data_IF_379341904196
#
_entry.id   IF_379341904196
#
_cell.length_a   1.000
_cell.length_b   1.000
_cell.length_c   1.000
_cell.angle_alpha   90.00
_cell.angle_beta   90.00
_cell.angle_gamma   90.00
#
_symmetry.space_group_name_H-M   'P 1'
#
loop_
_entity.id
_entity.type
_entity.pdbx_description
1 polymer ?
#
# COMPACT_ATOMS: atom_id res chain seq x y z
N UNK A 1 23.17 39.74 -31.46
CA UNK A 1 22.62 37.52 -31.16
C UNK A 1 22.97 37.57 -29.79
N UNK A 2 20.99 37.03 -29.64
CA UNK A 2 20.45 37.01 -28.23
C UNK A 2 20.54 35.42 -28.04
N UNK A 3 21.09 35.68 -26.50
CA UNK A 3 21.71 34.32 -25.58
C UNK A 3 20.36 33.46 -25.76
N UNK A 4 20.10 32.25 -25.87
CA UNK A 4 19.64 30.97 -25.00
C UNK A 4 19.88 30.88 -24.04
N UNK A 5 18.64 30.56 -23.06
CA UNK A 5 19.00 30.81 -21.23
C UNK A 5 18.28 28.78 -21.82
N UNK A 6 19.54 28.29 -21.04
CA UNK A 6 19.05 27.05 -20.58
C UNK A 6 17.97 26.74 -19.70
N UNK A 7 16.73 26.56 -19.71
CA UNK A 7 16.04 26.03 -18.73
C UNK A 7 16.63 25.14 -17.98
N UNK A 8 17.01 24.65 -16.79
CA UNK A 8 16.96 23.77 -15.55
C UNK A 8 15.52 23.21 -15.36
N UNK A 9 15.51 22.21 -15.39
CA UNK A 9 13.93 21.20 -15.18
C UNK A 9 13.86 21.86 -13.71
N UNK A 10 12.40 22.16 -13.60
CA UNK A 10 12.14 22.48 -12.25
C UNK A 10 11.65 21.23 -11.07
N UNK A 11 11.84 21.31 -10.24
CA UNK A 11 12.02 19.85 -9.61
C UNK A 11 10.66 18.93 -9.41
N UNK A 12 9.82 19.49 -9.91
CA UNK A 12 8.36 18.81 -10.17
C UNK A 12 8.56 18.03 -11.18
N UNK A 13 9.33 18.58 -12.49
CA UNK A 13 9.11 17.78 -13.59
C UNK A 13 10.02 16.60 -13.19
N UNK A 14 11.16 16.28 -12.56
CA UNK A 14 12.05 15.58 -11.94
C UNK A 14 11.08 14.68 -11.39
N UNK A 15 10.41 14.71 -10.20
CA UNK A 15 9.43 14.00 -9.86
C UNK A 15 8.67 13.04 -10.27
N UNK A 16 7.91 13.80 -11.33
CA UNK A 16 6.87 13.56 -12.35
C UNK A 16 7.72 12.69 -13.04
N UNK A 17 9.25 12.40 -13.96
CA UNK A 17 9.75 11.73 -14.63
C UNK A 17 10.13 10.08 -13.68
N UNK A 18 10.48 10.32 -12.59
CA UNK A 18 11.15 9.47 -11.57
C UNK A 18 9.40 8.16 -11.50
N UNK A 19 8.87 9.11 -11.41
CA UNK A 19 7.41 8.37 -11.53
C UNK A 19 7.05 7.53 -12.22
N UNK A 20 6.70 7.92 -13.38
CA UNK A 20 7.03 7.35 -15.01
C UNK A 20 7.85 6.44 -15.15
N UNK A 21 9.46 6.52 -14.45
CA UNK A 21 10.08 4.94 -14.55
C UNK A 21 9.58 3.94 -13.76
N UNK A 22 9.33 4.32 -12.57
CA UNK A 22 8.70 3.52 -11.19
C UNK A 22 7.55 2.63 -11.77
N UNK A 23 6.68 3.37 -12.46
CA UNK A 23 5.12 2.77 -13.08
C UNK A 23 6.15 1.88 -14.06
N UNK A 24 6.94 2.12 -15.08
CA UNK A 24 7.29 1.42 -16.10
C UNK A 24 7.78 0.25 -15.65
N UNK A 25 8.73 0.21 -14.41
CA UNK A 25 9.18 -1.35 -13.86
C UNK A 25 8.64 -1.69 -13.16
N UNK A 26 7.16 -1.25 -12.56
CA UNK A 26 6.11 -2.19 -12.13
C UNK A 26 5.28 -2.49 -12.91
N UNK A 27 4.50 -2.02 -14.51
CA UNK A 27 3.97 -2.52 -15.71
C UNK A 27 4.84 -3.65 -15.98
N UNK A 28 6.28 -3.56 -16.67
CA UNK A 28 7.04 -4.78 -16.58
C UNK A 28 7.10 -5.79 -15.79
N UNK A 29 6.67 -5.95 -14.09
CA UNK A 29 7.17 -6.78 -13.59
C UNK A 29 5.86 -7.49 -13.59
N UNK A 30 4.55 -6.89 -13.47
CA UNK A 30 3.61 -7.31 -13.39
C UNK A 30 2.68 -8.47 -14.60
N UNK A 31 3.68 -7.82 -15.29
CA UNK A 31 3.82 -8.88 -16.76
C UNK A 31 3.67 -10.04 -16.48
N UNK A 32 4.55 -10.46 -15.77
CA UNK A 32 5.51 -11.67 -15.53
C UNK A 32 5.22 -12.32 -13.94
N UNK A 33 4.67 -11.86 -13.36
CA UNK A 33 4.13 -12.04 -11.99
C UNK A 33 2.86 -13.12 -11.62
N UNK A 34 2.62 -14.41 -11.44
CA UNK A 34 1.68 -15.17 -11.49
C UNK A 34 0.58 -15.23 -10.60
N UNK A 35 1.02 -14.16 -9.77
CA UNK A 35 0.05 -13.86 -8.73
C UNK A 35 -1.22 -13.17 -9.28
N UNK A 36 -0.98 -12.42 -10.49
CA UNK A 36 -1.62 -11.12 -11.42
C UNK A 36 -2.48 -12.69 -12.24
N UNK A 37 -2.09 -13.75 -12.48
CA UNK A 37 -2.56 -14.50 -13.66
C UNK A 37 -4.78 -15.13 -13.01
N UNK A 38 -4.71 -14.94 -11.91
CA UNK A 38 -5.79 -15.39 -11.58
C UNK A 38 -6.87 -13.96 -11.32
N UNK A 39 -6.29 -12.70 -10.96
CA UNK A 39 -6.53 -11.53 -12.07
C UNK A 39 -7.12 -11.52 -13.12
N UNK A 40 -7.85 -12.12 -13.91
CA UNK A 40 -8.77 -12.02 -15.12
C UNK A 40 -9.01 -10.76 -15.30
N UNK A 41 -8.12 -9.70 -16.04
CA UNK A 41 -8.18 -8.28 -16.22
C UNK A 41 -9.14 -8.19 -16.97
N UNK A 42 -10.98 -8.31 -16.40
CA UNK A 42 -11.79 -7.78 -17.03
C UNK A 42 -11.57 -6.65 -17.45
N UNK A 43 -11.19 -6.10 -18.79
CA UNK A 43 -10.94 -5.14 -19.31
C UNK A 43 -12.45 -4.32 -19.19
N UNK A 44 -12.00 -2.92 -18.87
CA UNK A 44 -13.07 -1.77 -18.45
C UNK A 44 -14.36 -2.33 -17.44
N UNK A 45 -14.13 -2.06 -16.30
CA UNK A 45 -15.18 -1.84 -15.81
C UNK A 45 -14.83 -0.02 -15.97
N UNK A 46 -15.22 0.68 -17.09
CA UNK A 46 -16.26 1.48 -17.42
C UNK A 46 -17.75 1.37 -16.25
N UNK A 47 -18.06 2.26 -15.53
CA UNK A 47 -19.29 2.36 -14.72
C UNK A 47 -20.40 2.51 -15.90
N UNK A 48 -20.48 1.52 -16.59
CA UNK A 48 -20.94 1.21 -18.14
C UNK A 48 -22.72 1.35 -18.24
N UNK A 49 -23.15 2.83 -17.98
CA UNK A 49 -24.47 3.33 -18.08
C UNK A 49 -25.50 2.49 -17.35
N UNK A 50 -25.31 2.93 -16.04
CA UNK A 50 -25.86 1.94 -14.75
C UNK A 50 -25.52 3.52 -13.62
N UNK A 51 -26.05 4.59 -14.09
CA UNK A 51 -25.64 5.79 -12.96
C UNK A 51 -25.64 5.28 -11.82
N UNK A 52 -24.37 4.70 -11.34
CA UNK A 52 -23.97 4.72 -9.38
C UNK A 52 -24.09 6.02 -9.15
N UNK A 53 -25.29 6.38 -8.72
CA UNK A 53 -25.81 8.04 -7.77
C UNK A 53 -25.83 7.03 -6.49
N UNK A 54 -24.03 7.45 -5.87
CA UNK A 54 -24.21 7.48 -4.62
C UNK A 54 -24.81 8.90 -3.85
N UNK A 55 -25.12 9.18 -2.64
CA UNK A 55 -25.97 10.30 -1.70
C UNK A 55 -24.08 10.73 -1.84
N UNK A 56 -23.73 12.26 -1.52
CA UNK A 56 -22.89 13.17 -1.45
C UNK A 56 -21.72 12.51 -0.09
N UNK A 57 -22.52 11.81 1.20
CA UNK A 57 -21.81 11.32 1.93
C UNK A 57 -21.22 9.82 1.80
N UNK A 58 -22.05 8.94 1.19
CA UNK A 58 -21.25 8.11 0.40
C UNK A 58 -20.38 7.91 -0.40
N UNK A 59 -20.52 8.88 -1.53
CA UNK A 59 -19.63 9.45 -2.29
C UNK A 59 -18.25 9.91 -1.32
N UNK A 60 -18.35 10.55 -0.74
CA UNK A 60 -17.34 11.38 -0.01
C UNK A 60 -16.88 10.13 1.03
N UNK A 61 -17.30 9.22 1.62
CA UNK A 61 -16.33 7.84 2.75
C UNK A 61 -16.04 6.86 1.32
N UNK A 62 -16.79 6.50 0.39
CA UNK A 62 -15.66 6.20 -0.94
C UNK A 62 -14.38 6.54 -1.67
N UNK A 63 -14.35 7.73 -1.37
CA UNK A 63 -13.46 8.72 -1.58
C UNK A 63 -12.61 8.70 -0.62
N UNK A 64 -12.51 8.33 0.54
CA UNK A 64 -11.70 8.36 1.50
C UNK A 64 -11.09 6.95 1.28
N UNK A 65 -11.74 5.84 1.93
CA UNK A 65 -11.15 4.56 1.61
C UNK A 65 -10.20 4.36 0.58
N UNK A 66 -10.48 4.48 -1.07
CA UNK A 66 -9.62 4.27 -2.03
C UNK A 66 -8.12 5.66 -1.95
N UNK A 67 -8.49 6.52 -1.01
CA UNK A 67 -7.56 7.97 -0.94
C UNK A 67 -6.53 7.17 -0.01
N UNK A 68 -7.21 6.59 1.30
CA UNK A 68 -6.21 6.26 2.05
C UNK A 68 -5.42 4.52 1.71
N UNK A 69 -6.30 3.73 1.56
CA UNK A 69 -5.63 2.79 0.46
C UNK A 69 -4.38 2.54 0.22
N UNK A 70 -4.67 3.55 -0.91
CA UNK A 70 -3.55 3.78 -2.00
C UNK A 70 -2.44 4.17 -1.14
N UNK A 71 -2.76 5.24 -0.55
CA UNK A 71 -1.26 5.61 0.64
C UNK A 71 -0.73 4.68 1.36
N UNK A 72 -1.97 3.39 2.03
CA UNK A 72 -1.22 2.76 3.04
C UNK A 72 -0.33 1.76 2.18
N UNK A 73 -0.83 0.98 0.85
CA UNK A 73 0.01 0.56 0.04
C UNK A 73 1.17 0.92 -0.50
N UNK A 74 1.48 1.97 -0.68
CA UNK A 74 2.21 2.70 -1.07
C UNK A 74 3.50 2.75 0.22
N UNK A 75 3.08 3.05 1.09
CA UNK A 75 3.83 2.62 2.53
C UNK A 75 4.02 0.82 2.84
N UNK A 76 2.89 0.05 2.35
CA UNK A 76 3.43 -1.05 2.82
C UNK A 76 4.69 -1.25 1.91
N UNK A 77 4.49 -1.50 0.81
CA UNK A 77 6.08 -1.65 -0.59
C UNK A 77 6.77 -1.23 0.01
N UNK A 78 7.02 0.48 0.39
CA UNK A 78 8.02 0.84 0.79
C UNK A 78 8.53 0.58 2.27
N UNK A 79 7.97 -0.01 2.99
CA UNK A 79 8.65 -0.39 4.27
C UNK A 79 9.59 -2.05 3.78
N UNK A 80 8.92 -2.43 3.12
CA UNK A 80 9.45 -3.98 2.67
C UNK A 80 10.78 -3.76 1.67
N UNK A 81 10.83 -2.64 0.86
CA UNK A 81 11.76 -2.32 0.47
C UNK A 81 13.40 -2.23 0.98
N UNK A 82 12.58 -0.88 2.40
CA UNK A 82 13.48 -0.46 3.61
C UNK A 82 14.22 -1.81 4.14
N UNK A 83 13.06 -2.90 4.59
CA UNK A 83 13.57 -3.93 5.27
C UNK A 83 14.77 -4.87 4.32
N UNK A 84 14.06 -5.16 2.94
CA UNK A 84 15.33 -5.85 2.26
C UNK A 84 16.42 -4.93 1.85
N UNK A 85 16.70 -3.97 1.80
CA UNK A 85 17.77 -2.85 2.16
C UNK A 85 18.73 -2.85 3.30
N UNK A 86 18.63 -3.86 3.95
CA UNK A 86 19.23 -3.90 5.51
C UNK A 86 19.15 -5.57 5.69
N UNK A 87 18.09 -6.74 5.52
CA UNK A 87 18.32 -7.56 5.65
C UNK A 87 18.64 -8.37 4.21
N UNK A 88 18.35 -7.87 3.24
CA UNK A 88 18.40 -9.08 1.83
C UNK A 88 19.58 -9.28 1.46
N UNK A 89 21.15 -8.57 2.21
CA UNK A 89 22.15 -8.96 1.63
C UNK A 89 23.05 -9.65 2.92
N UNK A 90 22.15 -10.58 4.01
CA UNK A 90 22.64 -10.60 5.06
C UNK A 90 22.82 -12.11 4.72
N UNK A 91 22.67 -12.74 3.50
CA UNK A 91 23.28 -14.65 3.05
C UNK A 91 22.06 -15.17 3.98
N UNK A 92 20.68 -14.86 4.15
CA UNK A 92 19.51 -15.58 4.42
C UNK A 92 18.76 -15.52 3.40
N UNK A 93 18.72 -16.67 2.82
CA UNK A 93 18.19 -17.05 1.54
C UNK A 93 16.56 -17.02 1.92
N UNK A 94 16.37 -17.70 2.91
CA UNK A 94 14.99 -18.03 3.10
C UNK A 94 13.84 -16.78 3.58
N UNK A 95 14.62 -15.82 4.62
CA UNK A 95 14.01 -14.65 4.67
C UNK A 95 13.95 -13.73 3.36
N UNK A 96 15.00 -13.72 2.88
CA UNK A 96 15.05 -13.07 1.60
C UNK A 96 13.86 -13.36 0.99
N UNK A 97 13.33 -14.65 0.58
CA UNK A 97 12.40 -14.73 -0.40
C UNK A 97 11.19 -14.22 0.43
N UNK A 98 10.96 -14.48 1.29
CA UNK A 98 10.02 -14.15 2.66
C UNK A 98 9.62 -12.61 1.98
N UNK A 99 10.62 -11.94 2.83
CA UNK A 99 10.71 -10.15 1.97
C UNK A 99 10.12 -9.65 0.90
N UNK A 100 10.79 -10.66 -0.46
CA UNK A 100 10.69 -10.46 -1.27
C UNK A 100 9.19 -11.07 -2.14
N UNK A 101 8.40 -11.75 -1.31
CA UNK A 101 6.78 -12.73 -1.67
C UNK A 101 6.36 -11.20 -0.87
N UNK A 102 5.72 -10.59 0.00
CA UNK A 102 5.27 -9.83 0.85
C UNK A 102 5.50 -8.68 -0.22
N UNK A 103 6.86 -7.68 -0.52
CA UNK A 103 6.59 -6.91 -1.21
C UNK A 103 6.07 -7.04 -2.63
N UNK A 104 5.88 -8.30 -2.87
CA UNK A 104 5.32 -8.22 -4.24
C UNK A 104 3.76 -8.40 -4.35
N UNK A 105 3.23 -8.97 -2.91
CA UNK A 105 1.92 -8.99 -2.33
C UNK A 105 1.70 -7.37 -2.10
N UNK A 106 1.83 -6.47 -1.62
CA UNK A 106 2.05 -5.32 -1.52
C UNK A 106 2.09 -4.83 -3.36
N UNK A 107 3.00 -4.67 -3.71
CA UNK A 107 2.86 -4.33 -4.84
C UNK A 107 1.41 -4.65 -5.63
N UNK A 108 0.90 -5.36 -6.00
CA UNK A 108 -0.05 -6.06 -6.55
C UNK A 108 -1.68 -5.12 -5.78
N UNK A 109 -1.50 -5.19 -4.50
CA UNK A 109 -2.32 -4.46 -3.80
C UNK A 109 -1.96 -3.01 -4.61
N UNK A 110 -0.94 -2.33 -4.37
CA UNK A 110 -0.89 -0.79 -4.81
C UNK A 110 -1.46 -0.72 -6.22
N UNK A 111 -1.36 -1.99 -6.84
CA UNK A 111 -1.75 -1.97 -8.43
C UNK A 111 -3.54 -1.78 -8.01
N UNK A 112 -3.84 -3.00 -7.37
CA UNK A 112 -5.62 -2.65 -7.50
C UNK A 112 -6.19 -1.29 -6.66
N UNK A 113 -5.37 -0.35 -5.97
CA UNK A 113 -5.93 0.57 -5.45
C UNK A 113 -5.61 1.76 -6.51
N UNK A 114 -4.51 1.77 -7.10
CA UNK A 114 -4.34 2.27 -8.20
C UNK A 114 -5.37 2.56 -9.46
N UNK A 115 -5.42 1.57 -9.62
CA UNK A 115 -7.05 1.00 -10.69
C UNK A 115 -8.64 1.93 -9.82
N UNK A 116 -8.56 1.34 -8.26
CA UNK A 116 -9.47 2.37 -7.42
C UNK A 116 -9.92 3.71 -7.39
N UNK A 117 -8.81 4.28 -7.80
CA UNK A 117 -7.97 5.92 -8.17
C UNK A 117 -8.82 6.18 -9.37
N UNK A 118 -8.58 5.41 -10.15
CA UNK A 118 -9.01 5.38 -11.21
C UNK A 118 -9.87 5.45 -11.82
N UNK A 119 -11.01 4.59 -11.74
CA UNK A 119 -12.38 3.92 -12.11
C UNK A 119 -13.49 4.60 -11.22
N UNK A 120 -12.89 5.35 -9.89
CA UNK A 120 -14.06 5.75 -8.96
C UNK A 120 -13.50 7.65 -9.14
N UNK A 121 -12.39 7.52 -9.87
CA UNK A 121 -11.87 9.20 -10.21
C UNK A 121 -11.40 9.81 -8.63
N UNK A 122 -11.04 9.13 -7.43
CA UNK A 122 -10.35 9.77 -6.63
C UNK A 122 -9.02 10.14 -6.88
N UNK A 123 -8.78 11.70 -6.02
CA UNK A 123 -7.94 12.31 -5.96
C UNK A 123 -6.98 11.69 -5.34
N UNK A 124 -5.80 11.18 -5.32
CA UNK A 124 -5.03 10.48 -4.14
C UNK A 124 -4.35 11.70 -3.32
N UNK A 125 -3.81 11.16 -2.05
CA UNK A 125 -3.60 11.86 -1.07
C UNK A 125 -2.66 12.72 -1.76
N UNK A 126 -2.14 14.18 -0.80
CA UNK A 126 -0.83 14.60 -1.02
C UNK A 126 0.03 14.09 -0.15
N UNK A 127 -0.11 13.67 0.61
CA UNK A 127 0.82 12.75 1.56
C UNK A 127 1.15 11.17 1.09
N UNK A 128 0.92 11.05 0.20
CA UNK A 128 1.51 10.22 -0.26
C UNK A 128 2.88 9.79 -1.05
N UNK A 129 3.37 10.87 -1.05
CA UNK A 129 5.06 10.60 -0.84
C UNK A 129 5.71 10.95 -0.12
N UNK A 130 5.11 11.13 0.89
CA UNK A 130 5.36 11.24 2.65
C UNK A 130 5.36 10.18 3.27
N UNK A 131 4.10 8.84 2.45
CA UNK A 131 3.96 8.16 3.31
C UNK A 131 4.84 6.72 2.90
N UNK A 132 5.43 7.10 1.53
CA UNK A 132 6.36 5.88 0.42
C UNK A 132 7.89 6.23 1.43
N UNK A 133 8.07 7.76 1.70
CA UNK A 133 9.53 8.07 2.30
C UNK A 133 9.42 7.36 3.52
N UNK A 134 8.31 8.15 4.64
CA UNK A 134 8.13 7.39 5.92
C UNK A 134 7.97 5.77 6.28
N UNK A 135 7.75 5.18 5.12
CA UNK A 135 7.49 3.54 4.88
C UNK A 135 8.96 3.51 4.70
N UNK A 136 9.41 3.51 3.91
CA UNK A 136 11.03 3.02 3.85
C UNK A 136 11.78 3.28 5.34
N UNK A 137 11.89 4.25 5.82
CA UNK A 137 12.65 4.39 6.96
C UNK A 137 12.31 4.16 7.83
N UNK A 138 10.60 3.72 8.11
CA UNK A 138 10.12 2.71 9.49
C UNK A 138 10.80 1.25 9.17
N UNK A 139 10.54 0.50 7.72
CA UNK A 139 10.82 -0.46 7.47
C UNK A 139 12.67 -0.89 7.64
N UNK A 140 13.50 -0.03 7.00
CA UNK A 140 14.83 0.32 7.20
C UNK A 140 15.55 0.59 9.02
N UNK A 141 14.69 1.14 9.52
CA UNK A 141 15.04 1.41 10.68
C UNK A 141 14.97 -0.13 11.90
N UNK A 142 13.67 -0.56 11.44
CA UNK A 142 12.80 -1.81 12.07
C UNK A 142 14.07 -2.89 11.74
N UNK A 143 14.68 -3.12 10.96
CA UNK A 143 15.38 -4.13 10.31
C UNK A 143 17.01 -3.78 10.50
N UNK A 144 17.60 -2.62 10.95
CA UNK A 144 18.37 -2.18 11.58
C UNK A 144 18.65 -3.07 12.89
N UNK A 145 17.46 -3.34 13.75
CA UNK A 145 17.24 -3.44 15.00
C UNK A 145 17.64 -4.98 15.11
N UNK A 146 17.17 -5.42 13.58
CA UNK A 146 17.27 -7.38 13.74
C UNK A 146 16.16 -7.35 13.11
N UNK A 147 16.47 -8.99 12.64
CA UNK A 147 14.42 -9.68 12.21
C UNK A 147 13.41 -9.39 12.56
N UNK A 148 14.01 -9.80 13.95
CA UNK A 148 12.57 -9.96 15.17
C UNK A 148 11.71 -8.24 14.93
N UNK A 149 12.80 -7.39 14.91
CA UNK A 149 11.96 -6.13 15.25
C UNK A 149 11.37 -5.66 13.74
N UNK A 150 11.82 -6.12 12.41
CA UNK A 150 11.84 -6.00 11.18
C UNK A 150 10.17 -6.42 11.68
N UNK A 151 9.87 -7.95 11.87
CA UNK A 151 8.63 -8.28 11.76
C UNK A 151 7.62 -7.60 12.78
N UNK A 152 8.14 -7.19 13.86
CA UNK A 152 7.25 -6.52 14.44
C UNK A 152 6.61 -4.99 14.14
N UNK A 153 7.56 -4.93 13.29
CA UNK A 153 6.90 -3.45 12.49
C UNK A 153 5.75 -4.23 11.34
N UNK A 154 6.52 -4.83 10.63
CA UNK A 154 4.67 -5.83 10.13
C UNK A 154 3.74 -6.44 10.76
N UNK A 155 4.14 -6.68 11.73
CA UNK A 155 2.99 -7.39 12.88
C UNK A 155 1.87 -6.02 13.35
N UNK A 156 2.20 -5.31 13.39
CA UNK A 156 2.16 -3.55 14.08
C UNK A 156 1.17 -2.93 12.79
N UNK A 157 2.21 -3.10 11.40
CA UNK A 157 1.36 -2.84 10.39
C UNK A 157 -0.03 -3.42 9.93
N UNK A 158 0.48 -4.54 9.50
CA UNK A 158 -0.83 -5.12 8.99
C UNK A 158 -2.05 -5.32 9.92
N UNK A 159 -1.93 -5.26 11.89
CA UNK A 159 -2.87 -5.35 12.58
C UNK A 159 -3.75 -4.06 12.28
N UNK A 160 -2.86 -3.37 11.56
CA UNK A 160 -3.93 -1.54 11.73
C UNK A 160 -4.43 -1.76 10.60
N UNK A 161 -3.33 -2.01 8.93
CA UNK A 161 -4.56 -2.37 8.14
C UNK A 161 -5.25 -3.20 7.93
N UNK A 162 -5.51 -4.17 8.36
CA UNK A 162 -6.27 -5.20 8.68
C UNK A 162 -7.08 -4.71 9.25
N UNK A 163 -7.27 -4.31 10.29
CA UNK A 163 -8.32 -3.19 10.91
C UNK A 163 -8.96 -2.76 10.15
N UNK A 164 -8.29 -1.50 8.95
CA UNK A 164 -8.77 -0.34 8.61
C UNK A 164 -9.80 -1.21 7.67
N UNK A 165 -9.25 -2.32 7.14
CA UNK A 165 -9.97 -2.63 5.64
C UNK A 165 -11.16 -3.52 6.26
N UNK A 166 -11.32 -4.38 7.80
CA UNK A 166 -12.73 -4.59 8.10
C UNK A 166 -13.66 -3.49 8.41
N UNK A 167 -13.17 -2.42 8.49
CA UNK A 167 -13.99 -0.92 9.01
C UNK A 167 -14.61 -0.97 7.79
N UNK A 168 -13.71 -0.66 6.90
CA UNK A 168 -14.16 -0.43 5.36
C UNK A 168 -15.08 -0.95 5.00
N UNK A 169 -15.20 -2.79 4.82
CA UNK A 169 -15.72 -3.43 4.36
C UNK A 169 -17.06 -3.47 5.03
N UNK A 170 -16.86 -3.41 6.25
CA UNK A 170 -18.54 -2.92 7.40
C UNK A 170 -19.24 -1.92 6.76
N UNK A 171 -18.97 -0.68 6.44
CA UNK A 171 -19.57 0.13 6.04
C UNK A 171 -19.92 0.13 4.53
N UNK A 172 -18.99 -0.72 3.81
CA UNK A 172 -19.54 -0.75 2.24
C UNK A 172 -20.75 -1.90 2.09
N UNK A 173 -20.26 -2.62 3.17
CA UNK A 173 -21.68 -3.86 2.84
C UNK A 173 -23.24 -3.37 3.53
N UNK A 174 -23.04 -2.24 3.92
CA UNK A 174 -24.52 -1.05 4.21
C UNK A 174 -24.75 -1.03 2.85
N UNK A 175 -23.57 -0.43 1.90
CA UNK A 175 -24.08 -0.26 0.41
C UNK A 175 -24.97 -0.97 -0.37
N UNK A 176 -25.85 -1.33 -1.12
CA UNK A 176 -26.63 -2.14 -1.12
C UNK A 176 -26.71 -2.07 -3.32
N UNK A 177 -25.39 -1.89 -3.71
CA UNK A 177 -24.96 -1.10 -4.79
C UNK A 177 -24.14 -2.61 -5.86
N UNK A 178 -24.75 -3.20 -6.70
CA UNK A 178 -23.92 -4.56 -7.60
C UNK A 178 -22.47 -3.72 -7.57
N UNK A 179 -22.37 -2.25 -7.78
CA UNK A 179 -21.09 -1.90 -8.43
C UNK A 179 -20.07 -1.42 -7.16
N UNK A 180 -20.35 -2.01 -6.21
CA UNK A 180 -18.90 -1.89 -5.43
C UNK A 180 -19.02 -3.08 -5.25
N UNK A 181 -19.21 -4.16 -6.11
CA UNK A 181 -19.13 -5.60 -5.67
C UNK A 181 -17.24 -5.75 -5.86
N UNK A 182 -16.78 -5.22 -6.85
CA UNK A 182 -15.49 -5.85 -7.12
C UNK A 182 -14.64 -4.66 -6.60
N UNK A 183 -14.93 -3.74 -5.88
CA UNK A 183 -13.94 -3.02 -4.80
C UNK A 183 -14.26 -3.65 -3.37
N UNK A 184 -15.36 -4.13 -3.79
CA UNK A 184 -15.42 -4.81 -1.62
C UNK A 184 -14.58 -6.45 -1.62
N UNK A 185 -14.79 -6.85 -3.13
CA UNK A 185 -14.13 -8.09 -2.71
C UNK A 185 -12.40 -7.84 -3.14
N UNK A 186 -12.24 -7.04 -4.19
CA UNK A 186 -10.47 -6.35 -3.73
C UNK A 186 -10.06 -5.80 -2.21
N UNK A 187 -10.84 -5.06 -1.62
CA UNK A 187 -10.46 -4.67 -0.23
C UNK A 187 -10.49 -6.34 0.59
N UNK A 188 -11.72 -7.28 0.46
CA UNK A 188 -11.54 -8.29 1.50
C UNK A 188 -10.86 -8.79 1.28
N UNK A 189 -9.65 -9.33 -0.22
CA UNK A 189 -8.69 -9.92 -0.42
C UNK A 189 -7.39 -9.20 0.16
N UNK A 190 -7.40 -8.26 -0.50
CA UNK A 190 -5.80 -7.15 0.36
C UNK A 190 -6.05 -7.53 1.90
N UNK A 191 -6.94 -7.70 2.39
CA UNK A 191 -7.31 -7.85 3.81
C UNK A 191 -7.10 -9.18 4.54
N UNK A 192 -7.35 -10.19 3.89
CA UNK A 192 -6.82 -11.74 3.74
C UNK A 192 -5.69 -11.55 3.71
N UNK A 193 -4.50 -11.27 2.50
CA UNK A 193 -3.28 -11.54 2.48
C UNK A 193 -2.78 -10.64 3.65
N UNK A 194 -2.92 -9.18 4.13
CA UNK A 194 -2.77 -9.13 5.25
C UNK A 194 -2.38 -9.83 6.37
N UNK A 195 -3.60 -10.61 6.83
CA UNK A 195 -3.77 -11.76 8.06
C UNK A 195 -3.04 -12.74 7.40
N UNK A 196 -2.22 -13.24 6.60
CA UNK A 196 -1.34 -14.16 6.23
C UNK A 196 0.05 -13.55 6.33
N UNK A 197 0.08 -12.31 5.62
CA UNK A 197 1.38 -10.91 6.25
C UNK A 197 1.47 -11.37 8.04
N UNK A 198 0.61 -10.96 8.47
CA UNK A 198 0.76 -10.57 10.50
C UNK A 198 1.06 -12.09 10.64
N UNK A 199 0.67 -13.31 10.02
CA UNK A 199 0.62 -14.45 10.82
C UNK A 199 2.19 -15.10 9.89
N UNK A 200 3.24 -14.84 9.40
CA UNK A 200 4.57 -14.89 8.49
C UNK A 200 5.00 -13.65 9.80
N UNK A 201 4.34 -12.68 9.84
CA UNK A 201 5.74 -11.88 10.63
C UNK A 201 5.52 -12.41 12.10
N UNK A 202 4.32 -12.99 12.85
CA UNK A 202 4.69 -13.74 14.34
C UNK A 202 5.33 -15.30 14.41
N UNK A 203 4.84 -16.09 13.09
CA UNK A 203 6.15 -17.15 12.81
C UNK A 203 7.83 -16.51 12.68
N UNK A 204 8.12 -15.63 12.24
CA UNK A 204 9.24 -15.19 12.29
C UNK A 204 9.89 -14.49 13.52
N UNK A 205 8.84 -14.57 14.32
CA UNK A 205 9.26 -14.37 15.74
C UNK A 205 9.30 -12.89 15.83
N UNK A 206 8.32 -12.17 15.49
CA UNK A 206 8.23 -10.61 15.81
C UNK A 206 8.09 -10.10 17.61
N UNK A 207 6.52 -11.81 17.91
CA UNK A 207 6.93 -11.45 19.29
C UNK A 207 8.07 -11.96 20.09
N UNK A 208 8.99 -11.89 19.63
CA UNK A 208 10.70 -12.38 20.45
C UNK A 208 11.26 -10.94 20.06
N UNK A 209 11.13 -10.19 19.99
CA UNK A 209 12.02 -9.12 19.60
C UNK A 209 12.07 -8.13 20.76
N UNK A 210 13.40 -7.44 21.56
CA UNK A 210 13.32 -6.87 22.57
C UNK A 210 12.27 -5.69 22.88
N UNK A 211 11.94 -5.35 23.74
CA UNK A 211 10.67 -4.40 23.85
C UNK A 211 10.07 -4.31 22.71
N UNK A 212 8.79 -5.81 22.33
CA UNK A 212 8.16 -6.26 21.30
C UNK A 212 7.10 -5.29 21.84
N UNK A 213 6.82 -4.97 22.83
CA UNK A 213 5.41 -4.48 23.12
C UNK A 213 5.31 -2.80 22.60
N UNK A 214 6.59 -1.91 23.12
CA UNK A 214 6.73 -0.72 22.61
C UNK A 214 6.90 -0.22 21.11
N UNK A 215 7.80 -1.61 20.61
CA UNK A 215 7.89 -1.24 18.83
C UNK A 215 6.02 -1.28 18.44
N UNK A 216 5.35 -2.18 18.58
CA UNK A 216 4.41 -2.74 18.66
C UNK A 216 3.01 -1.56 18.44
N UNK A 217 2.99 -1.05 19.60
CA UNK A 217 1.76 -0.02 19.71
C UNK A 217 2.54 1.26 19.37
N UNK A 218 3.59 1.64 19.40
CA UNK A 218 4.16 2.96 18.86
C UNK A 218 3.88 2.92 16.99
N UNK A 219 4.39 1.82 16.58
CA UNK A 219 4.26 1.86 15.20
C UNK A 219 2.84 1.49 14.61
N UNK A 220 1.96 0.71 15.59
CA UNK A 220 0.43 0.60 15.16
C UNK A 220 -0.19 2.46 15.51
N UNK A 221 0.34 2.88 16.85
CA UNK A 221 -0.59 4.37 16.56
C UNK A 221 -0.04 5.33 15.36
N UNK A 222 1.55 5.00 15.42
CA UNK A 222 1.70 5.54 14.31
C UNK A 222 1.27 5.49 12.84
N UNK A 223 0.87 4.10 12.27
CA UNK A 223 0.01 4.14 11.52
C UNK A 223 -1.56 4.48 11.42
N UNK A 224 -2.26 4.40 12.24
CA UNK A 224 -3.35 4.85 13.04
C UNK A 224 -3.74 6.52 13.01
N UNK A 225 -2.50 7.23 13.04
CA UNK A 225 -2.47 8.78 13.05
C UNK A 225 -2.49 8.91 11.24
N UNK A 226 -1.59 8.01 10.34
CA UNK A 226 -1.24 8.31 9.25
C UNK A 226 -2.60 8.39 8.58
N UNK A 227 -3.06 6.70 8.49
CA UNK A 227 -4.35 6.79 8.13
C UNK A 227 -5.39 8.33 8.53
N UNK A 228 -5.37 8.51 9.51
CA UNK A 228 -6.25 9.71 10.13
C UNK A 228 -6.10 11.02 8.89
N UNK A 229 -4.94 11.18 8.94
CA UNK A 229 -3.94 12.00 8.20
C UNK A 229 -4.58 12.34 6.82
N UNK A 230 -4.41 10.62 6.11
CA UNK A 230 -4.70 10.89 4.63
C UNK A 230 -6.06 10.53 4.23
N UNK A 231 -6.84 10.37 4.62
CA UNK A 231 -8.37 10.21 4.95
C UNK A 231 -8.99 11.87 4.22
N UNK A 232 -8.05 12.57 5.11
CA UNK A 232 -8.49 13.93 5.21
C UNK A 232 -7.91 14.92 3.73
N UNK A 233 -6.95 14.73 3.37
CA UNK A 233 -5.99 15.47 2.25
C UNK A 233 -5.45 15.13 1.24
#
# INVERSE_FOLDING_TARGET
MPLIAALRPTAARAVASRNISFRRLQSSYAAHNPYLKDFVYKDTVRVKDGALTLSKDEHSMIDRFIRVNQAGETAAVSIYQGQMAILGNRGDIELKKLLEHMREQEVVHLEIMDKHIADFRVRPTILQPVAAVGGYILGATSALLGVKSAMTCTEAVETRIGMHYNDQLRDLHELKYPQLDELKQSIAKCRDEELEHLDSAVDHGSQMAPLHKLQFELIKGGCGVAIWLCERI
#
